data_IF_178858768632
#
_entry.id   IF_178858768632
#
_cell.length_a   1.000
_cell.length_b   1.000
_cell.length_c   1.000
_cell.angle_alpha   90.00
_cell.angle_beta   90.00
_cell.angle_gamma   90.00
#
_symmetry.space_group_name_H-M   'P 1'
#
loop_
_entity.id
_entity.type
_entity.pdbx_description
1 polymer ?
#
# COMPACT_ATOMS: atom_id res chain seq x y z
N UNK A 1 -56.93 0.44 -19.70
CA UNK A 1 -56.76 -0.05 -18.34
C UNK A 1 -55.75 -0.10 -17.98
N UNK A 2 -54.71 -0.60 -17.13
CA UNK A 2 -53.45 0.48 -16.80
C UNK A 2 -52.31 -0.18 -16.91
N UNK A 3 -51.31 -0.66 -18.13
CA UNK A 3 -50.41 -1.27 -17.51
C UNK A 3 -49.42 -1.25 -16.73
N UNK A 4 -49.43 -1.49 -15.52
CA UNK A 4 -48.53 -1.27 -14.38
C UNK A 4 -47.27 -1.81 -14.63
N UNK A 5 -46.05 -1.01 -15.24
CA UNK A 5 -44.67 -1.26 -15.33
C UNK A 5 -44.35 -1.90 -14.01
N UNK A 6 -44.16 -3.28 -14.09
CA UNK A 6 -43.55 -4.43 -13.27
C UNK A 6 -41.54 -3.77 -13.59
N UNK A 7 -41.39 -2.20 -12.84
CA UNK A 7 -39.75 -1.85 -13.31
C UNK A 7 -39.13 -3.05 -12.30
N UNK A 8 -38.63 -4.01 -12.31
CA UNK A 8 -37.86 -5.33 -11.87
C UNK A 8 -37.01 -4.70 -10.88
N UNK A 9 -37.62 -4.70 -9.47
CA UNK A 9 -37.22 -4.12 -8.13
C UNK A 9 -36.22 -4.64 -7.69
N UNK A 10 -35.26 -5.54 -8.63
CA UNK A 10 -34.29 -5.78 -8.45
C UNK A 10 -33.56 -5.09 -9.06
N UNK A 11 -33.26 -4.60 -9.94
CA UNK A 11 -32.86 -3.54 -11.03
C UNK A 11 -32.34 -1.91 -9.74
N UNK A 12 -33.81 -1.66 -9.46
CA UNK A 12 -33.81 -0.33 -8.64
C UNK A 12 -33.21 -0.35 -7.35
N UNK A 13 -33.12 -1.94 -7.19
CA UNK A 13 -32.05 -2.16 -5.43
C UNK A 13 -30.70 -1.97 -5.92
N UNK A 14 -30.53 -2.33 -7.16
CA UNK A 14 -28.81 -2.41 -7.72
C UNK A 14 -28.87 -1.02 -8.11
N UNK A 15 -29.36 -0.12 -8.86
CA UNK A 15 -29.16 1.10 -8.96
C UNK A 15 -29.01 1.93 -8.13
N UNK A 16 -29.56 1.73 -6.89
CA UNK A 16 -29.81 2.83 -5.82
C UNK A 16 -28.48 2.11 -5.00
N UNK A 17 -28.10 1.06 -4.39
CA UNK A 17 -26.84 0.19 -4.16
C UNK A 17 -25.75 0.65 -4.81
N UNK A 18 -25.34 1.03 -5.74
CA UNK A 18 -24.55 1.63 -7.02
C UNK A 18 -24.51 3.34 -6.51
N UNK A 19 -25.09 4.07 -6.80
CA UNK A 19 -25.41 5.62 -6.44
C UNK A 19 -24.81 5.71 -4.79
N UNK A 20 -25.44 4.96 -4.04
CA UNK A 20 -24.78 5.06 -2.46
C UNK A 20 -23.53 4.56 -2.62
N UNK A 21 -22.82 3.96 -2.99
CA UNK A 21 -21.43 3.40 -2.73
C UNK A 21 -20.65 4.50 -3.96
N UNK A 22 -21.36 5.00 -4.89
CA UNK A 22 -20.34 6.41 -5.41
C UNK A 22 -20.33 7.22 -4.57
N UNK A 23 -21.35 7.86 -3.78
CA UNK A 23 -21.39 8.95 -3.26
C UNK A 23 -19.69 8.39 -1.49
N UNK A 24 -20.36 7.61 -1.49
CA UNK A 24 -19.16 7.16 -0.34
C UNK A 24 -17.86 7.00 -0.87
N UNK A 25 -17.58 6.47 -1.97
CA UNK A 25 -16.40 6.57 -2.96
C UNK A 25 -15.90 8.35 -3.29
N UNK A 26 -17.19 9.18 -3.46
CA UNK A 26 -16.45 10.63 -3.52
C UNK A 26 -16.23 11.59 -2.43
N UNK A 27 -16.84 10.81 -1.24
CA UNK A 27 -16.26 11.62 0.22
C UNK A 27 -14.90 11.09 0.44
N UNK A 28 -14.41 9.51 0.04
CA UNK A 28 -13.17 9.47 0.35
C UNK A 28 -11.93 10.04 -0.51
N UNK A 29 -11.24 10.86 1.15
CA UNK A 29 -9.95 11.23 0.92
C UNK A 29 -8.98 10.37 0.38
N UNK A 30 -8.23 9.90 -0.89
CA UNK A 30 -7.40 8.71 -0.86
C UNK A 30 -5.85 9.52 -0.49
N UNK A 31 -5.51 9.25 0.72
CA UNK A 31 -4.23 9.95 0.90
C UNK A 31 -3.25 8.51 1.25
N UNK A 32 -4.29 7.57 2.45
CA UNK A 32 -3.29 6.13 2.73
C UNK A 32 -3.57 4.93 1.77
N UNK A 33 -2.61 4.28 1.74
CA UNK A 33 -2.78 2.77 1.36
C UNK A 33 -3.76 2.03 1.94
N UNK A 34 -4.04 2.05 3.32
CA UNK A 34 -5.79 2.03 3.62
C UNK A 34 -7.11 2.28 3.13
N UNK A 35 -6.94 3.57 2.95
CA UNK A 35 -7.92 4.33 1.89
C UNK A 35 -7.99 3.93 0.38
N UNK A 36 -7.06 3.87 -0.16
CA UNK A 36 -6.97 2.97 -1.44
C UNK A 36 -7.29 1.60 -1.44
N UNK A 37 -7.30 0.97 -0.66
CA UNK A 37 -7.90 -0.27 -0.07
C UNK A 37 -9.58 -0.46 -0.51
N UNK A 38 -9.51 0.61 0.57
CA UNK A 38 -11.16 0.79 1.05
C UNK A 38 -11.81 1.15 -0.09
N UNK A 39 -11.38 2.14 -0.95
CA UNK A 39 -11.72 2.57 -2.02
C UNK A 39 -11.83 2.00 -2.71
N UNK A 40 -11.00 0.60 -3.37
CA UNK A 40 -11.42 0.02 -4.30
C UNK A 40 -12.30 -1.26 -3.93
N UNK A 41 -12.09 -1.98 -2.88
CA UNK A 41 -13.13 -2.40 -2.58
C UNK A 41 -14.37 -2.08 -2.36
N UNK A 42 -14.80 -1.30 -1.81
CA UNK A 42 -15.91 -0.16 -2.25
C UNK A 42 -16.29 0.20 -4.22
N UNK A 43 -15.47 0.14 -4.53
CA UNK A 43 -16.09 0.25 -5.99
C UNK A 43 -16.41 -0.68 -6.62
N UNK A 44 -16.05 -2.23 -5.97
CA UNK A 44 -16.27 -3.39 -6.34
C UNK A 44 -17.38 -3.78 -5.72
N UNK A 45 -18.11 -3.10 -4.38
CA UNK A 45 -19.21 -3.66 -3.88
C UNK A 45 -18.92 -4.62 -2.76
N UNK A 46 -17.65 -4.78 -2.94
CA UNK A 46 -17.38 -6.51 -1.78
C UNK A 46 -17.40 -5.63 -0.36
N UNK A 47 -17.58 -6.92 0.58
CA UNK A 47 -17.26 -6.71 1.73
C UNK A 47 -15.72 -6.91 2.54
N UNK A 48 -15.21 -6.58 3.63
CA UNK A 48 -14.06 -6.76 3.58
C UNK A 48 -13.41 -8.67 4.27
N UNK A 49 -14.78 -9.60 4.31
CA UNK A 49 -14.65 -10.61 4.43
C UNK A 49 -14.55 -11.03 3.31
N UNK A 50 -15.37 -10.88 1.89
CA UNK A 50 -15.13 -11.04 0.45
C UNK A 50 -13.95 -10.73 -0.15
N UNK A 51 -13.30 -9.25 0.15
CA UNK A 51 -12.11 -9.04 -0.38
C UNK A 51 -10.79 -9.89 0.33
N UNK A 52 -10.84 -10.67 1.74
CA UNK A 52 -10.09 -11.03 2.16
C UNK A 52 -9.80 -12.75 1.65
N UNK A 53 -11.24 -13.43 1.09
CA UNK A 53 -11.61 -14.37 0.61
C UNK A 53 -11.10 -14.29 -0.74
N UNK A 54 -11.11 -13.26 -1.79
CA UNK A 54 -10.87 -13.15 -2.92
C UNK A 54 -8.65 -13.01 -3.01
N UNK A 55 -8.52 -12.77 -1.58
CA UNK A 55 -6.99 -12.90 -1.46
C UNK A 55 -6.44 -14.24 -1.10
N UNK A 56 -7.37 -15.43 -0.51
CA UNK A 56 -6.92 -16.41 0.03
C UNK A 56 -7.04 -16.33 1.11
N UNK A 57 -7.26 -15.13 1.84
CA UNK A 57 -7.02 -15.04 3.09
C UNK A 57 -8.34 -16.42 4.56
N UNK A 58 -7.56 -16.58 5.51
CA UNK A 58 -8.10 -17.39 6.44
C UNK A 58 -9.81 -16.48 6.39
N UNK A 59 -11.20 -17.30 6.85
CA UNK A 59 -12.31 -16.76 7.12
C UNK A 59 -11.95 -15.56 8.30
N UNK A 60 -11.55 -16.33 9.33
CA UNK A 60 -11.19 -15.73 10.87
C UNK A 60 -10.67 -14.30 10.54
N UNK A 61 -9.30 -14.44 10.59
CA UNK A 61 -8.33 -13.69 10.75
C UNK A 61 -7.99 -12.34 9.19
N UNK A 62 -8.39 -13.21 8.03
CA UNK A 62 -8.53 -12.07 6.73
C UNK A 62 -9.48 -10.93 7.05
N UNK A 63 -10.53 -10.65 7.49
CA UNK A 63 -11.45 -9.91 8.12
C UNK A 63 -11.13 -8.72 8.89
N UNK A 64 -10.34 -9.17 10.04
CA UNK A 64 -9.84 -8.32 10.65
C UNK A 64 -8.53 -7.55 9.85
N UNK A 65 -7.68 -8.46 9.23
CA UNK A 65 -5.97 -8.27 8.37
C UNK A 65 -6.64 -6.85 7.78
N UNK A 66 -8.02 -6.90 6.70
CA UNK A 66 -8.28 -5.85 5.59
C UNK A 66 -8.97 -5.09 6.77
N UNK A 67 -9.94 -5.17 7.67
CA UNK A 67 -9.93 -3.74 8.76
C UNK A 67 -9.16 -2.97 9.18
N UNK A 68 -7.74 -3.85 9.69
CA UNK A 68 -6.83 -3.25 10.06
C UNK A 68 -5.96 -2.28 9.01
N UNK A 69 -5.76 -2.74 8.26
CA UNK A 69 -5.25 -1.95 7.10
C UNK A 69 -5.86 -0.65 6.51
N UNK A 70 -7.43 -0.94 6.41
CA UNK A 70 -8.59 0.13 6.16
C UNK A 70 -8.41 1.26 7.11
N UNK A 71 -8.15 1.12 8.78
CA UNK A 71 -8.43 1.51 9.99
C UNK A 71 -7.13 2.50 10.77
N UNK A 72 -6.30 1.11 10.61
CA UNK A 72 -5.10 1.58 11.20
C UNK A 72 -3.85 2.60 10.90
N UNK A 73 -3.63 2.47 9.73
CA UNK A 73 -2.74 3.38 8.79
C UNK A 73 -1.71 2.34 8.46
N UNK A 74 -2.12 0.94 8.57
CA UNK A 74 -1.48 -0.46 8.23
C UNK A 74 -1.00 -0.48 6.95
N UNK A 75 0.36 -0.84 6.58
CA UNK A 75 0.67 -0.85 4.74
C UNK A 75 0.90 -2.40 4.94
N UNK A 76 0.23 -3.08 3.41
CA UNK A 76 0.35 -4.56 3.79
C UNK A 76 1.81 -4.73 3.07
N UNK A 77 2.26 -5.94 3.21
CA UNK A 77 3.57 -5.95 2.89
C UNK A 77 3.96 -6.58 1.15
N UNK A 78 4.61 -6.54 0.73
CA UNK A 78 5.03 -6.12 -0.88
C UNK A 78 4.23 -7.61 -1.41
N UNK A 79 4.55 -9.04 -0.81
CA UNK A 79 3.38 -10.18 -1.18
C UNK A 79 2.16 -9.63 -1.24
N UNK A 80 1.21 -9.00 -0.45
CA UNK A 80 -0.16 -8.99 -0.16
C UNK A 80 -0.27 -7.55 -1.32
N UNK A 81 0.58 -6.44 -1.21
CA UNK A 81 0.04 -5.89 -2.39
C UNK A 81 -0.27 -5.78 -3.83
N UNK A 82 0.96 -6.92 -4.11
CA UNK A 82 0.90 -7.48 -5.56
C UNK A 82 -0.56 -8.46 -5.19
N UNK A 83 -0.80 -8.98 -4.73
CA UNK A 83 -2.29 -9.84 -5.10
C UNK A 83 -3.77 -8.40 -4.70
N UNK A 84 -3.30 -7.89 -4.17
CA UNK A 84 -4.26 -7.04 -4.03
C UNK A 84 -4.58 -6.37 -5.58
N UNK A 85 -3.34 -5.12 -6.35
CA UNK A 85 -3.05 -5.06 -6.89
C UNK A 85 -3.57 -5.85 -8.23
N UNK A 86 -3.56 -6.47 -8.75
CA UNK A 86 -4.04 -8.03 -9.27
C UNK A 86 -4.92 -8.20 -9.09
N UNK A 87 -5.86 -8.14 -8.09
CA UNK A 87 -7.22 -8.48 -7.88
C UNK A 87 -8.13 -7.07 -8.91
N UNK A 88 -7.72 -5.98 -8.36
CA UNK A 88 -8.25 -5.30 -8.58
C UNK A 88 -7.70 -4.70 -10.17
N UNK A 89 -6.85 -5.67 -10.90
CA UNK A 89 -6.53 -5.38 -12.06
C UNK A 89 -6.21 -4.00 -12.05
N UNK A 90 -4.82 -3.01 -11.33
CA UNK A 90 -4.30 -2.00 -11.25
C UNK A 90 -2.66 -2.11 -11.00
N UNK A 91 -1.72 -1.22 -11.62
CA UNK A 91 -0.53 -1.22 -11.36
C UNK A 91 -0.49 -2.03 -9.97
N UNK A 92 0.84 -2.93 -10.17
CA UNK A 92 1.55 -3.82 -9.20
C UNK A 92 2.15 -3.45 -8.18
N UNK A 93 2.46 -1.81 -8.40
CA UNK A 93 3.21 -1.10 -7.12
C UNK A 93 1.97 0.01 -6.77
N UNK A 94 0.90 0.24 -7.03
CA UNK A 94 -0.30 1.07 -6.80
C UNK A 94 -0.35 0.98 -4.56
N UNK A 95 -0.08 -0.18 -4.54
CA UNK A 95 -0.21 -0.20 -2.43
C UNK A 95 0.96 -0.66 -2.16
N UNK A 96 2.22 -0.27 -2.80
CA UNK A 96 3.39 0.07 -1.79
C UNK A 96 3.28 1.06 -1.21
N UNK A 97 4.21 1.11 -0.08
CA UNK A 97 4.47 2.30 0.66
C UNK A 97 5.71 2.92 0.00
N UNK A 98 6.46 4.12 0.87
CA UNK A 98 7.10 4.64 0.28
C UNK A 98 8.61 3.45 0.32
N UNK A 99 8.61 2.91 1.80
CA UNK A 99 9.93 2.21 1.92
C UNK A 99 9.46 1.09 1.10
N UNK A 100 8.81 0.54 0.80
CA UNK A 100 8.46 -0.89 -0.68
C UNK A 100 9.29 -0.36 -1.92
N UNK A 101 8.66 1.23 -1.99
CA UNK A 101 8.68 1.87 -3.43
C UNK A 101 10.51 1.85 -3.31
N UNK A 102 11.02 2.11 -2.29
CA UNK A 102 12.68 2.73 -1.67
C UNK A 102 13.33 1.21 -1.85
N UNK A 103 12.96 0.19 -1.46
CA UNK A 103 13.85 -1.13 -1.04
C UNK A 103 13.19 -1.85 -2.92
N UNK A 104 12.48 -1.46 -4.20
CA UNK A 104 12.65 -2.10 -5.18
C UNK A 104 13.10 -0.71 -6.26
N UNK A 105 13.68 0.21 -5.52
CA UNK A 105 14.42 1.38 -6.69
C UNK A 105 15.87 0.85 -6.55
N UNK A 106 16.66 1.44 -7.04
CA UNK A 106 18.46 1.66 -7.09
C UNK A 106 18.70 2.55 -5.77
N UNK A 107 18.51 1.68 -4.46
CA UNK A 107 18.78 2.53 -3.32
C UNK A 107 20.15 2.81 -3.35
N UNK A 108 20.81 1.35 -3.32
CA UNK A 108 22.25 1.49 -2.97
C UNK A 108 23.16 2.31 -3.90
N UNK A 109 22.61 2.46 -5.43
CA UNK A 109 23.19 3.68 -5.91
C UNK A 109 22.69 4.96 -5.27
N UNK A 110 21.64 5.56 -5.03
CA UNK A 110 21.22 6.45 -4.53
C UNK A 110 22.16 6.59 -3.05
N UNK A 111 22.18 5.70 -2.10
CA UNK A 111 23.23 5.85 -1.04
C UNK A 111 24.73 6.23 -1.48
N UNK A 112 25.11 5.28 -1.94
CA UNK A 112 26.27 5.71 -2.80
C UNK A 112 26.86 6.74 -3.04
N UNK A 113 25.76 7.55 -4.00
CA UNK A 113 25.97 8.91 -4.66
C UNK A 113 26.21 9.49 -3.58
N UNK A 114 24.60 9.86 -2.98
CA UNK A 114 24.97 10.59 -1.86
C UNK A 114 25.94 10.95 -1.02
N UNK A 115 26.88 9.98 -0.61
CA UNK A 115 28.27 9.72 0.14
C UNK A 115 29.00 10.29 -0.54
N UNK A 116 29.11 9.62 -1.91
CA UNK A 116 30.27 10.81 -2.76
C UNK A 116 29.89 11.97 -3.26
N UNK A 117 28.85 12.94 -3.13
CA UNK A 117 28.22 13.79 -3.28
C UNK A 117 28.76 14.36 -2.15
N UNK A 118 29.21 14.10 -0.82
CA UNK A 118 29.16 14.75 0.38
C UNK A 118 30.61 14.49 0.99
N UNK A 119 31.57 14.05 -0.05
CA UNK A 119 33.30 13.05 0.19
C UNK A 119 33.25 12.76 1.58
N UNK A 120 31.93 11.84 1.98
CA UNK A 120 31.97 11.16 2.98
C UNK A 120 32.72 9.81 2.86
N UNK A 121 33.79 9.08 4.13
CA UNK A 121 33.70 7.99 3.98
C UNK A 121 32.24 7.54 4.39
N UNK A 122 32.60 5.95 4.09
CA UNK A 122 31.80 4.92 4.97
C UNK A 122 31.46 5.01 6.42
N UNK A 123 32.53 5.31 7.11
CA UNK A 123 32.59 5.36 8.46
C UNK A 123 31.59 6.74 8.78
N UNK A 124 32.02 8.04 8.24
CA UNK A 124 31.63 9.50 8.52
C UNK A 124 29.94 8.97 8.13
N UNK A 125 29.34 8.81 7.04
CA UNK A 125 28.31 8.39 6.78
C UNK A 125 27.23 7.29 7.68
N UNK A 126 28.19 6.05 7.86
CA UNK A 126 27.26 5.63 8.94
C UNK A 126 27.57 6.09 10.18
N UNK A 127 28.18 6.91 10.62
CA UNK A 127 28.78 7.60 12.06
C UNK A 127 27.39 8.71 11.92
N UNK A 128 26.98 9.38 11.19
CA UNK A 128 25.86 10.37 10.90
C UNK A 128 24.06 9.78 11.16
N UNK A 129 24.16 8.68 10.87
CA UNK A 129 22.57 8.07 11.43
C UNK A 129 22.96 6.86 12.21
N UNK A 130 23.92 7.20 13.65
CA UNK A 130 24.12 6.40 14.38
C UNK A 130 24.28 4.54 14.08
N UNK A 131 24.65 4.29 12.73
CA UNK A 131 25.01 2.35 12.40
C UNK A 131 26.06 2.61 12.38
N UNK A 132 26.28 1.01 12.30
CA UNK A 132 28.16 0.48 11.74
C UNK A 132 28.40 0.96 11.07
N UNK A 133 30.01 1.01 10.28
CA UNK A 133 30.08 0.82 8.86
C UNK A 133 29.73 -0.06 7.95
N UNK A 134 29.98 -1.31 8.64
CA UNK A 134 29.65 -2.27 8.27
C UNK A 134 27.99 -2.53 7.43
N UNK A 135 27.28 -1.81 8.33
CA UNK A 135 25.76 -2.10 8.18
C UNK A 135 25.90 -0.74 6.81
N UNK A 136 26.19 0.49 6.60
CA UNK A 136 26.25 1.26 5.73
C UNK A 136 26.97 0.36 4.07
N UNK A 137 28.11 -0.34 4.58
CA UNK A 137 28.72 -0.88 3.60
C UNK A 137 27.69 -1.69 2.77
N UNK A 138 27.15 -2.60 3.86
CA UNK A 138 26.09 -3.63 2.99
C UNK A 138 25.15 -2.70 2.53
N UNK A 139 24.53 -2.03 2.21
CA UNK A 139 23.59 -1.32 1.78
C UNK A 139 24.41 -0.49 0.48
N UNK A 140 25.09 0.19 -0.06
CA UNK A 140 25.67 -0.15 -0.99
C UNK A 140 26.12 -1.42 -1.88
N UNK A 141 25.85 -2.14 -0.83
CA UNK A 141 26.14 -3.72 -1.71
C UNK A 141 24.69 -4.08 -2.17
N UNK A 142 23.55 -3.32 -2.15
CA UNK A 142 22.27 -3.79 -2.39
C UNK A 142 21.99 -5.06 -1.04
N UNK A 143 22.14 -5.02 -0.07
CA UNK A 143 21.64 -5.93 1.11
C UNK A 143 20.77 -4.82 2.16
N UNK A 144 19.41 -6.05 1.80
CA UNK A 144 18.13 -5.30 2.36
C UNK A 144 18.17 -4.48 3.66
N UNK A 145 17.65 -3.22 3.96
CA UNK A 145 17.55 -2.17 5.02
C UNK A 145 16.21 -2.69 5.33
N UNK A 146 16.23 -2.10 6.61
CA UNK A 146 15.08 -2.20 7.71
C UNK A 146 14.50 -1.04 7.82
N UNK A 147 13.14 -1.00 7.86
CA UNK A 147 12.20 -0.28 8.08
C UNK A 147 12.54 0.96 8.80
N UNK A 148 13.18 0.83 9.98
CA UNK A 148 13.84 1.95 11.02
C UNK A 148 15.20 2.73 10.67
N UNK A 149 15.83 1.70 9.94
CA UNK A 149 16.92 3.00 8.59
C UNK A 149 16.56 3.40 8.16
N UNK A 150 15.64 2.32 6.66
CA UNK A 150 15.03 3.39 6.10
C UNK A 150 14.77 4.74 6.52
N UNK A 151 13.88 5.09 7.56
CA UNK A 151 13.07 6.18 7.90
C UNK A 151 14.94 7.36 8.32
N UNK A 152 15.85 7.04 8.75
CA UNK A 152 16.66 6.85 9.30
C UNK A 152 17.90 7.93 7.67
N UNK A 153 17.65 7.00 7.14
CA UNK A 153 18.09 7.56 5.21
C UNK A 153 17.01 8.30 4.82
N UNK A 154 15.98 8.77 5.05
CA UNK A 154 14.80 9.49 4.34
C UNK A 154 15.20 10.88 5.12
N UNK A 155 15.46 11.04 6.23
CA UNK A 155 15.54 12.03 7.45
C UNK A 155 17.05 12.55 6.45
N UNK A 156 18.18 11.96 5.79
CA UNK A 156 19.04 12.38 5.25
C UNK A 156 19.03 13.32 3.66
N UNK A 157 17.75 12.75 3.40
CA UNK A 157 17.47 13.39 1.82
C UNK A 157 17.47 12.31 0.83
N UNK A 158 17.79 10.64 1.52
CA UNK A 158 18.21 9.34 0.26
C UNK A 158 16.46 9.28 -0.04
#
# INVERSE_FOLDING_TARGET
MTWTCFTDENAITNKLNIDYRNELVKKLHISTIGEKIKYHRLLNGWSQFQLASKLGLSKKQGRYLIKDYETRRLCPPPELSLKLAKIFRIDTKYFYDNYYEFLDSNYSSKILNWRKKYNLTITDAAKKIHVNYVTWSSWEKNKKISRENYEKLKALGI
#
